data_IF_127066146600
#
_entry.id   IF_127066146600
#
_cell.length_a   1.000
_cell.length_b   1.000
_cell.length_c   1.000
_cell.angle_alpha   90.00
_cell.angle_beta   90.00
_cell.angle_gamma   90.00
#
_symmetry.space_group_name_H-M   'P 1'
#
loop_
_entity.id
_entity.type
_entity.pdbx_description
1 polymer ?
#
# COMPACT_ATOMS: atom_id res chain seq x y z
N UNK A 1 -3.97 -60.49 -22.59
CA UNK A 1 -2.45 -60.56 -21.44
C UNK A 1 -2.23 -59.03 -22.24
N UNK A 2 -2.41 -58.25 -21.78
CA UNK A 2 -1.72 -56.65 -22.30
C UNK A 2 -1.39 -56.03 -20.77
N UNK A 3 -0.24 -55.79 -20.90
CA UNK A 3 -0.17 -55.31 -19.30
C UNK A 3 0.02 -53.79 -19.84
N UNK A 4 -0.57 -52.57 -19.37
CA UNK A 4 -0.67 -51.20 -19.56
C UNK A 4 0.24 -51.09 -18.03
N UNK A 5 1.83 -50.83 -18.63
CA UNK A 5 2.78 -50.42 -18.41
C UNK A 5 2.45 -48.75 -17.93
N UNK A 6 1.67 -48.38 -17.06
CA UNK A 6 1.58 -46.50 -16.57
C UNK A 6 2.77 -46.23 -16.47
N UNK A 7 3.12 -45.86 -17.12
CA UNK A 7 4.70 -44.50 -17.08
C UNK A 7 4.43 -43.64 -16.11
N UNK A 8 4.24 -43.73 -14.77
CA UNK A 8 3.87 -42.66 -13.92
C UNK A 8 5.74 -42.00 -13.96
N UNK A 9 6.03 -41.51 -14.78
CA UNK A 9 7.28 -40.36 -15.05
C UNK A 9 6.86 -39.10 -13.91
N UNK A 10 6.23 -39.10 -12.61
CA UNK A 10 6.26 -38.34 -11.39
C UNK A 10 7.72 -37.20 -11.74
N UNK A 11 6.93 -35.79 -12.51
CA UNK A 11 8.27 -34.84 -12.69
C UNK A 11 9.01 -34.62 -11.61
N UNK A 12 10.03 -34.87 -10.79
CA UNK A 12 10.37 -33.81 -9.97
C UNK A 12 10.28 -33.01 -10.15
N UNK A 13 9.80 -31.79 -9.75
CA UNK A 13 9.73 -30.52 -9.44
C UNK A 13 11.10 -29.73 -8.67
N UNK A 14 11.99 -29.39 -9.04
CA UNK A 14 12.79 -28.86 -8.16
C UNK A 14 12.64 -26.95 -8.21
N UNK A 15 12.39 -27.23 -6.47
CA UNK A 15 11.74 -25.89 -6.65
C UNK A 15 12.46 -24.37 -6.86
N UNK A 16 13.90 -24.55 -6.47
CA UNK A 16 14.92 -23.67 -7.09
C UNK A 16 14.69 -22.59 -8.51
N UNK A 17 14.42 -24.24 -9.37
CA UNK A 17 14.13 -23.38 -10.79
C UNK A 17 12.63 -22.91 -10.54
N UNK A 18 11.92 -22.99 -10.13
CA UNK A 18 10.47 -22.41 -10.01
C UNK A 18 10.53 -21.25 -9.24
N UNK A 19 11.04 -21.40 -8.05
CA UNK A 19 11.21 -19.63 -7.20
C UNK A 19 12.16 -18.92 -7.69
N UNK A 20 13.28 -19.37 -8.29
CA UNK A 20 14.31 -18.49 -9.33
C UNK A 20 15.11 -17.51 -7.85
N UNK A 21 15.92 -16.65 -8.31
CA UNK A 21 17.05 -16.48 -7.69
C UNK A 21 16.63 -14.59 -6.65
N UNK A 22 17.06 -14.89 -5.67
CA UNK A 22 16.81 -13.58 -4.27
C UNK A 22 15.84 -14.34 -3.16
N UNK A 23 15.81 -15.23 -2.88
CA UNK A 23 14.40 -15.44 -2.20
C UNK A 23 14.93 -16.48 -1.56
N UNK A 24 16.40 -16.86 -1.32
CA UNK A 24 16.69 -18.21 -0.37
C UNK A 24 16.89 -18.18 1.43
N UNK A 25 16.80 -16.47 1.60
CA UNK A 25 16.93 -16.49 2.84
C UNK A 25 14.64 -16.18 3.47
N UNK A 26 14.48 -16.22 2.64
CA UNK A 26 12.70 -15.41 2.66
C UNK A 26 12.31 -16.95 2.81
N UNK A 27 12.87 -17.78 1.73
CA UNK A 27 12.13 -19.10 1.72
C UNK A 27 12.72 -19.72 3.23
N UNK A 28 13.81 -19.70 3.93
CA UNK A 28 13.79 -20.63 4.92
C UNK A 28 13.88 -20.55 5.89
N UNK A 29 13.30 -18.37 6.37
CA UNK A 29 13.07 -18.10 7.51
C UNK A 29 11.94 -18.73 8.17
N UNK A 30 11.99 -19.04 9.35
CA UNK A 30 10.53 -19.38 10.26
C UNK A 30 10.90 -18.17 11.56
N UNK A 31 10.93 -17.32 11.42
CA UNK A 31 10.77 -16.05 12.89
C UNK A 31 9.27 -15.59 12.70
N UNK A 32 9.12 -14.53 13.45
CA UNK A 32 7.77 -14.18 13.19
C UNK A 32 7.28 -13.03 12.34
N UNK A 33 7.97 -12.25 11.59
CA UNK A 33 8.05 -11.28 10.59
C UNK A 33 8.31 -11.40 9.39
N UNK A 34 8.19 -11.51 8.66
CA UNK A 34 8.89 -11.94 7.33
C UNK A 34 8.14 -10.53 5.82
N UNK A 35 9.54 -10.12 6.53
CA UNK A 35 8.53 -8.38 5.41
C UNK A 35 9.93 -8.32 4.23
N UNK A 36 9.34 -8.31 3.36
CA UNK A 36 9.86 -8.39 2.23
C UNK A 36 8.93 -7.03 0.87
N UNK A 37 9.92 -5.72 0.72
CA UNK A 37 9.94 -4.69 0.22
C UNK A 37 10.57 -5.22 -0.76
N UNK A 38 10.04 -4.05 -1.59
CA UNK A 38 10.52 -4.60 -3.13
C UNK A 38 10.06 -3.31 -4.47
N UNK A 39 10.77 -3.67 -5.09
CA UNK A 39 10.63 -2.99 -6.61
C UNK A 39 9.26 -3.55 -7.47
N UNK A 40 8.79 -2.95 -8.24
CA UNK A 40 7.72 -3.07 -9.18
C UNK A 40 8.72 -4.93 -9.78
N UNK A 41 7.61 -5.53 -10.43
CA UNK A 41 8.61 -7.23 -10.98
C UNK A 41 9.57 -7.56 -10.35
N UNK A 42 9.61 -7.73 -8.97
CA UNK A 42 10.10 -8.51 -8.20
C UNK A 42 10.28 -9.73 -7.76
N UNK A 43 8.84 -10.40 -8.39
CA UNK A 43 8.68 -11.65 -8.00
C UNK A 43 8.07 -12.05 -6.58
N UNK A 44 7.78 -10.76 -5.39
CA UNK A 44 7.10 -10.80 -4.18
C UNK A 44 5.99 -11.80 -4.19
N UNK A 45 4.88 -11.31 -4.75
CA UNK A 45 4.18 -11.91 -4.67
C UNK A 45 3.62 -13.65 -4.93
N UNK A 46 3.97 -13.54 -6.28
CA UNK A 46 4.15 -15.06 -6.84
C UNK A 46 5.16 -15.86 -6.21
N UNK A 47 6.35 -15.75 -5.46
CA UNK A 47 7.11 -16.51 -4.62
C UNK A 47 6.40 -16.54 -3.25
N UNK A 48 5.44 -15.69 -2.46
CA UNK A 48 4.93 -15.49 -1.45
C UNK A 48 3.97 -16.65 -2.41
N UNK A 49 3.23 -16.50 -2.82
CA UNK A 49 1.98 -17.59 -3.01
C UNK A 49 2.54 -19.27 -3.11
N UNK A 50 3.65 -19.32 -4.21
CA UNK A 50 4.46 -20.60 -4.14
C UNK A 50 4.94 -21.06 -2.70
N UNK A 51 5.67 -20.18 -2.07
CA UNK A 51 6.15 -20.58 -0.34
C UNK A 51 4.78 -21.08 0.13
N UNK A 52 3.62 -20.30 0.02
CA UNK A 52 2.19 -20.63 1.10
C UNK A 52 1.60 -21.75 0.39
N UNK A 53 1.57 -22.32 -0.79
CA UNK A 53 0.88 -24.16 -1.25
C UNK A 53 2.02 -24.74 -1.14
N UNK A 54 3.36 -24.65 -1.07
CA UNK A 54 4.32 -25.52 -0.49
C UNK A 54 4.55 -26.07 0.72
N UNK A 55 4.10 -25.40 1.53
CA UNK A 55 3.93 -25.33 2.97
C UNK A 55 2.69 -26.16 3.72
N UNK A 56 1.67 -25.42 3.16
CA UNK A 56 0.08 -26.11 3.38
C UNK A 56 0.10 -27.14 3.01
N UNK A 57 0.94 -28.16 1.90
CA UNK A 57 0.75 -29.06 1.49
C UNK A 57 1.68 -29.88 2.41
N UNK A 58 2.79 -29.05 2.69
CA UNK A 58 4.20 -29.64 4.01
C UNK A 58 3.15 -29.90 5.48
N UNK A 59 2.91 -28.85 5.75
CA UNK A 59 2.37 -28.65 7.35
C UNK A 59 0.59 -29.12 7.49
N UNK A 60 0.04 -30.38 7.55
CA UNK A 60 -1.41 -30.33 7.97
C UNK A 60 -2.35 -29.89 8.53
N UNK A 61 -1.66 -29.52 9.50
CA UNK A 61 -2.62 -28.34 10.33
C UNK A 61 -2.83 -27.20 10.17
N UNK A 62 -1.66 -26.65 9.28
CA UNK A 62 -1.66 -24.74 9.06
C UNK A 62 -2.55 -24.53 8.30
N UNK A 63 -3.21 -23.62 8.62
CA UNK A 63 -4.13 -22.78 8.00
C UNK A 63 -3.05 -20.76 7.67
N UNK A 64 -3.65 -20.54 6.44
CA UNK A 64 -3.07 -19.06 6.16
C UNK A 64 -4.87 -18.09 6.12
N UNK A 65 -4.36 -16.86 6.61
CA UNK A 65 -4.97 -16.00 6.44
C UNK A 65 -4.51 -14.71 5.53
N UNK A 66 -5.06 -14.54 4.60
CA UNK A 66 -4.81 -13.50 3.38
C UNK A 66 -5.05 -12.46 3.41
N UNK A 67 -4.15 -11.12 3.76
CA UNK A 67 -5.44 -10.04 4.19
C UNK A 67 -4.74 -8.64 2.94
N UNK A 68 -5.87 -8.12 2.45
CA UNK A 68 -5.51 -6.43 1.59
C UNK A 68 -6.25 -5.54 2.68
N UNK A 69 -5.83 -4.24 2.91
CA UNK A 69 -6.72 -3.30 2.83
C UNK A 69 -8.30 -3.46 2.58
N UNK A 70 -8.48 -3.69 1.18
CA UNK A 70 -9.64 -3.63 0.83
C UNK A 70 -10.44 -5.47 0.08
N UNK A 71 -11.19 -5.78 0.45
CA UNK A 71 -11.66 -6.98 0.45
C UNK A 71 -11.52 -7.50 -1.27
N UNK A 72 -12.46 -6.28 -2.26
CA UNK A 72 -12.59 -6.59 -3.10
C UNK A 72 -11.64 -7.26 -4.09
N UNK A 73 -10.34 -6.37 -3.29
CA UNK A 73 -9.04 -6.40 -4.38
C UNK A 73 -8.28 -8.24 -4.66
N UNK A 74 -8.36 -8.71 -3.49
CA UNK A 74 -7.99 -10.40 -3.17
C UNK A 74 -8.04 -11.35 -4.22
N UNK A 75 -9.16 -11.05 -5.21
CA UNK A 75 -9.65 -11.90 -6.25
C UNK A 75 -8.56 -11.61 -7.07
N UNK A 76 -8.48 -10.26 -7.77
CA UNK A 76 -7.26 -10.30 -8.83
C UNK A 76 -6.20 -10.03 -8.31
N UNK A 77 -5.49 -10.01 -7.35
CA UNK A 77 -4.22 -10.04 -7.00
C UNK A 77 -4.32 -11.18 -5.80
N UNK A 78 -4.01 -11.38 -4.74
CA UNK A 78 -3.42 -12.57 -3.71
C UNK A 78 -4.16 -14.00 -4.39
N UNK A 79 -5.44 -14.00 -4.62
CA UNK A 79 -6.02 -15.56 -5.22
C UNK A 79 -5.69 -15.91 -6.17
N UNK A 80 -5.34 -14.85 -7.39
CA UNK A 80 -5.09 -15.03 -8.71
C UNK A 80 -4.02 -16.23 -8.91
N UNK A 81 -2.81 -14.79 -7.38
CA UNK A 81 -1.38 -15.55 -7.15
C UNK A 81 -1.39 -16.75 -6.75
N UNK A 82 -2.52 -17.24 -5.87
CA UNK A 82 -2.30 -18.74 -5.32
C UNK A 82 -2.66 -19.68 -6.16
N UNK A 83 -4.06 -19.01 -6.99
CA UNK A 83 -4.07 -20.72 -7.86
C UNK A 83 -3.12 -20.65 -9.39
N UNK A 84 -2.48 -19.34 -9.32
CA UNK A 84 -1.29 -19.33 -10.50
C UNK A 84 -0.11 -20.24 -9.52
N UNK A 85 -0.13 -20.54 -8.27
CA UNK A 85 1.01 -21.52 -7.45
C UNK A 85 0.40 -22.51 -7.67
N UNK A 86 -0.58 -23.10 -7.00
CA UNK A 86 -1.26 -23.93 -7.36
C UNK A 86 -1.14 -24.83 -9.01
N UNK A 87 -1.32 -23.92 -9.72
CA UNK A 87 -0.87 -24.74 -11.03
C UNK A 87 0.39 -25.02 -11.56
N UNK A 88 0.97 -24.05 -11.31
CA UNK A 88 2.59 -23.67 -12.03
C UNK A 88 3.12 -24.92 -11.06
N UNK A 89 2.67 -25.61 -9.92
CA UNK A 89 3.05 -26.86 -9.35
C UNK A 89 2.36 -27.83 -9.42
N UNK A 90 1.41 -27.78 -10.63
CA UNK A 90 0.94 -28.93 -10.73
C UNK A 90 0.29 -30.00 -9.92
N UNK A 91 -0.35 -29.31 -9.01
CA UNK A 91 -1.42 -29.60 -7.87
C UNK A 91 -3.08 -29.61 -7.99
N UNK A 92 -3.68 -28.77 -8.78
CA UNK A 92 -4.87 -28.64 -8.97
C UNK A 92 -5.74 -29.71 -8.35
N UNK A 93 -5.30 -30.79 -8.66
CA UNK A 93 -6.14 -32.01 -8.13
C UNK A 93 -6.39 -31.99 -6.72
N UNK A 94 -5.66 -31.49 -5.90
CA UNK A 94 -5.75 -31.51 -4.64
C UNK A 94 -6.21 -30.83 -3.55
N UNK A 95 -6.63 -28.96 -4.55
CA UNK A 95 -7.14 -28.04 -4.31
C UNK A 95 -8.96 -28.03 -4.63
N UNK A 96 -9.68 -27.47 -3.69
CA UNK A 96 -10.96 -26.97 -3.64
C UNK A 96 -10.49 -25.23 -4.24
N UNK A 97 -11.16 -24.97 -5.31
CA UNK A 97 -11.18 -23.29 -5.31
C UNK A 97 -12.54 -22.78 -5.24
N UNK A 98 -12.88 -22.34 -4.35
CA UNK A 98 -14.17 -21.17 -4.21
C UNK A 98 -14.22 -20.00 -4.10
N UNK A 99 -14.47 -18.99 -5.23
CA UNK A 99 -14.86 -17.54 -5.13
C UNK A 99 -15.88 -17.30 -4.87
N UNK A 100 -16.72 -17.65 -4.28
CA UNK A 100 -17.69 -16.69 -3.45
C UNK A 100 -18.01 -17.66 -2.21
N UNK A 101 -17.89 -17.22 -0.74
CA UNK A 101 -17.10 -16.02 -0.52
C UNK A 101 -15.18 -16.73 -0.91
N UNK A 102 -14.19 -16.22 -1.10
CA UNK A 102 -13.17 -16.26 -1.04
C UNK A 102 -12.48 -17.74 -0.82
N UNK A 103 -12.33 -18.84 -1.15
CA UNK A 103 -11.52 -19.89 0.11
C UNK A 103 -10.98 -20.52 -0.99
N UNK A 104 -9.61 -21.14 -0.25
CA UNK A 104 -9.09 -22.26 -1.08
C UNK A 104 -8.92 -23.33 0.16
N UNK A 105 -9.17 -24.95 0.13
CA UNK A 105 -8.96 -25.70 0.26
C UNK A 105 -8.16 -26.97 -0.20
N UNK A 106 -7.22 -27.24 0.60
CA UNK A 106 -6.40 -28.35 0.54
C UNK A 106 -7.00 -29.70 0.93
N UNK A 107 -7.76 -30.68 -0.38
CA UNK A 107 -8.34 -31.54 0.30
C UNK A 107 -8.10 -32.70 1.03
N UNK A 108 -6.77 -32.99 0.54
CA UNK A 108 -6.07 -34.19 1.37
C UNK A 108 -6.18 -34.20 2.95
N UNK A 109 -6.58 -33.01 3.44
CA UNK A 109 -6.32 -32.35 4.95
C UNK A 109 -6.67 -31.67 5.53
N UNK A 110 -7.73 -31.19 4.64
CA UNK A 110 -8.40 -29.77 4.79
C UNK A 110 -7.94 -28.79 5.27
N UNK A 111 -6.73 -27.96 5.14
CA UNK A 111 -6.25 -26.60 5.85
C UNK A 111 -7.32 -25.71 4.54
N UNK A 112 -7.03 -24.54 5.09
CA UNK A 112 -7.83 -23.24 4.92
C UNK A 112 -7.26 -22.38 4.20
N UNK A 113 -7.18 -21.93 3.37
CA UNK A 113 -6.87 -20.70 2.81
C UNK A 113 -7.93 -19.35 2.86
N UNK A 114 -7.60 -18.11 3.64
CA UNK A 114 -8.90 -17.72 4.13
C UNK A 114 -8.76 -16.11 3.54
N UNK A 115 -9.59 -14.86 2.82
CA UNK A 115 -9.37 -14.27 2.84
C UNK A 115 -10.10 -13.30 3.29
N UNK A 116 -9.78 -11.92 3.96
CA UNK A 116 -10.02 -11.05 4.65
C UNK A 116 -10.15 -9.41 4.20
N UNK A 117 -10.67 -8.24 4.08
CA UNK A 117 -10.57 -7.10 3.80
C UNK A 117 -9.97 -6.28 5.36
N UNK A 118 -9.82 -5.24 5.38
CA UNK A 118 -9.50 -4.17 6.75
C UNK A 118 -10.35 -3.49 6.59
N UNK A 119 -11.33 -3.13 5.20
CA UNK A 119 -12.81 -2.84 5.19
C UNK A 119 -13.62 -2.84 6.50
N UNK A 120 -13.45 -4.13 7.29
CA UNK A 120 -14.28 -4.35 8.14
C UNK A 120 -13.00 -5.36 9.43
N UNK A 121 -12.59 -4.31 10.24
CA UNK A 121 -11.41 -4.89 11.02
C UNK A 121 -11.86 -6.14 12.07
N UNK A 122 -13.33 -5.99 12.49
CA UNK A 122 -13.92 -6.99 13.32
C UNK A 122 -13.92 -8.13 13.01
N UNK A 123 -14.14 -8.24 11.50
CA UNK A 123 -14.00 -9.67 10.76
C UNK A 123 -12.73 -10.35 10.82
N UNK A 124 -11.71 -9.13 11.01
CA UNK A 124 -10.22 -10.18 10.60
C UNK A 124 -10.08 -10.99 12.21
N UNK A 125 -10.22 -9.88 13.55
CA UNK A 125 -9.98 -10.78 14.67
C UNK A 125 -10.82 -11.46 15.63
N UNK A 126 -11.97 -12.16 14.70
CA UNK A 126 -13.00 -13.31 15.12
C UNK A 126 -12.93 -14.63 14.62
N UNK A 127 -11.41 -14.63 13.74
CA UNK A 127 -11.52 -16.00 12.48
C UNK A 127 -10.82 -16.94 13.22
N UNK A 128 -11.36 -17.69 13.37
CA UNK A 128 -10.99 -19.48 14.17
C UNK A 128 -11.10 -20.47 12.83
N UNK A 129 -9.94 -21.00 12.85
CA UNK A 129 -9.58 -22.70 11.90
C UNK A 129 -10.75 -23.61 12.16
N UNK A 130 -11.57 -23.98 11.62
CA UNK A 130 -12.13 -25.15 11.81
C UNK A 130 -11.33 -26.64 12.49
N UNK A 131 -10.24 -26.55 11.45
CA UNK A 131 -9.32 -27.67 11.64
C UNK A 131 -7.87 -27.38 11.81
N UNK A 132 -7.27 -27.47 12.34
CA UNK A 132 -5.20 -27.28 12.80
C UNK A 132 -5.50 -25.91 13.21
N UNK A 133 -4.04 -25.14 13.38
CA UNK A 133 -4.02 -23.67 14.03
C UNK A 133 -4.29 -22.64 12.70
N UNK A 134 -4.46 -21.38 13.11
CA UNK A 134 -4.20 -20.45 12.32
C UNK A 134 -3.24 -19.63 12.49
N UNK A 135 -1.76 -20.33 12.15
CA UNK A 135 -0.86 -19.66 12.23
C UNK A 135 -0.13 -18.93 11.23
N UNK A 136 -0.55 -18.70 10.26
CA UNK A 136 -0.06 -17.97 9.17
C UNK A 136 -0.56 -17.00 8.50
N UNK A 137 -0.63 -15.76 8.66
CA UNK A 137 -0.81 -14.28 7.83
C UNK A 137 -0.07 -13.86 6.77
N UNK A 138 -0.51 -13.29 5.53
CA UNK A 138 0.09 -12.74 4.44
C UNK A 138 -0.81 -11.67 4.03
N UNK A 139 0.20 -10.42 4.66
CA UNK A 139 -0.36 -9.06 4.27
C UNK A 139 0.39 -8.51 3.01
N UNK A 140 -0.75 -8.71 1.75
CA UNK A 140 -0.26 -8.01 0.40
C UNK A 140 -0.78 -6.70 0.37
N UNK A 141 0.25 -5.95 -0.05
CA UNK A 141 0.33 -4.19 -0.41
C UNK A 141 0.22 -3.74 0.90
N UNK A 142 1.24 -4.14 2.08
CA UNK A 142 0.60 -3.77 3.47
C UNK A 142 1.45 -2.65 3.58
N UNK A 143 1.52 -2.04 2.55
CA UNK A 143 1.63 0.06 2.47
C UNK A 143 0.31 0.55 2.68
N UNK A 144 -0.78 -0.22 2.13
CA UNK A 144 -1.89 0.62 2.55
C UNK A 144 -2.20 0.37 3.48
N UNK A 145 -1.62 -0.35 4.35
CA UNK A 145 -1.92 0.00 5.81
C UNK A 145 -1.01 1.05 6.76
N UNK A 146 -1.95 2.37 7.23
CA UNK A 146 -1.65 3.60 6.83
C UNK A 146 -1.52 3.67 8.98
N UNK A 147 -1.98 2.81 9.80
CA UNK A 147 -1.72 2.68 10.91
C UNK A 147 -0.86 1.17 11.41
N UNK A 148 0.26 1.01 12.16
CA UNK A 148 0.71 0.70 12.73
C UNK A 148 -0.41 -0.63 14.11
N UNK A 149 -1.21 0.76 14.78
CA UNK A 149 -2.61 -0.26 15.15
C UNK A 149 -3.15 -1.47 14.98
N UNK A 150 -3.80 -1.14 13.08
CA UNK A 150 -4.41 -1.89 12.25
C UNK A 150 -3.51 -3.11 12.36
N UNK A 151 -2.16 -2.73 12.22
CA UNK A 151 -1.36 -3.72 12.17
C UNK A 151 -1.47 -4.56 12.99
N UNK A 152 -1.33 -4.51 14.05
CA UNK A 152 -1.25 -5.10 15.27
C UNK A 152 -2.41 -5.39 15.70
N UNK A 153 -3.69 -5.28 15.81
CA UNK A 153 -4.52 -5.99 15.40
C UNK A 153 -5.10 -7.14 14.57
N UNK A 154 -4.41 -7.12 13.68
CA UNK A 154 -3.84 -8.58 12.66
C UNK A 154 -2.95 -9.51 13.21
N UNK A 155 -2.01 -8.64 14.28
CA UNK A 155 -0.72 -9.56 14.45
C UNK A 155 -1.27 -10.70 15.67
N UNK A 156 -2.28 -9.73 16.89
CA UNK A 156 -2.48 -10.15 17.72
C UNK A 156 -3.47 -11.54 17.42
N UNK A 157 -4.22 -11.49 16.27
CA UNK A 157 -5.10 -12.66 15.73
C UNK A 157 -4.43 -13.33 15.26
N UNK A 158 -3.64 -13.71 14.80
CA UNK A 158 -2.33 -14.84 14.67
C UNK A 158 -1.39 -15.57 15.85
N UNK A 159 -2.38 -15.58 16.93
CA UNK A 159 -2.28 -16.28 18.46
C UNK A 159 -2.78 -18.11 18.89
N UNK A 160 -2.57 -18.32 20.12
CA UNK A 160 -3.15 -19.82 20.88
C UNK A 160 -2.03 -20.83 20.55
N UNK A 161 -1.55 -21.51 21.61
CA UNK A 161 -0.68 -22.55 21.73
C UNK A 161 -0.50 -23.45 20.11
N UNK A 162 0.55 -24.21 19.89
CA UNK A 162 0.95 -24.31 18.83
C UNK A 162 1.66 -25.80 19.79
N UNK A 163 1.42 -27.19 19.72
CA UNK A 163 2.67 -28.02 20.00
C UNK A 163 3.71 -28.66 19.49
N UNK A 164 4.34 -28.31 20.29
CA UNK A 164 6.30 -28.40 19.29
C UNK A 164 5.59 -29.55 18.76
N UNK A 165 5.55 -30.98 18.88
CA UNK A 165 5.55 -31.70 17.90
C UNK A 165 4.93 -31.61 16.25
N UNK A 166 4.42 -30.39 16.02
CA UNK A 166 3.92 -30.42 14.83
C UNK A 166 4.90 -29.70 14.00
N UNK A 167 5.92 -29.17 14.27
CA UNK A 167 6.83 -28.64 13.93
C UNK A 167 6.33 -27.00 12.94
N UNK A 168 5.12 -26.55 13.74
CA UNK A 168 4.35 -25.45 13.19
C UNK A 168 5.15 -24.58 13.85
N UNK A 169 5.10 -22.81 13.51
CA UNK A 169 5.53 -21.98 13.57
C UNK A 169 4.52 -20.71 12.83
N UNK A 170 4.49 -19.82 14.12
CA UNK A 170 3.38 -18.73 13.80
C UNK A 170 4.44 -17.67 12.75
N UNK A 171 3.87 -17.29 11.63
CA UNK A 171 4.48 -16.01 10.78
C UNK A 171 3.58 -15.16 10.36
N UNK A 172 4.18 -13.90 10.31
CA UNK A 172 3.03 -13.05 10.00
C UNK A 172 4.15 -12.45 8.43
N UNK A 173 3.63 -12.83 7.10
CA UNK A 173 4.31 -11.76 6.18
C UNK A 173 3.72 -10.91 5.19
N UNK A 174 4.99 -9.81 5.11
CA UNK A 174 4.16 -8.59 4.54
C UNK A 174 4.96 -8.46 3.47
N UNK A 175 4.43 -7.97 2.17
CA UNK A 175 4.91 -7.67 0.87
C UNK A 175 4.70 -6.36 0.36
N UNK A 176 5.24 -5.65 0.25
CA UNK A 176 4.96 -4.31 -0.50
C UNK A 176 5.81 -3.54 -0.93
N UNK A 177 5.20 -2.40 -2.21
CA UNK A 177 6.40 -1.56 -2.76
C UNK A 177 6.42 -0.10 -1.66
N UNK A 178 7.86 0.42 -1.48
CA UNK A 178 7.95 1.15 -0.49
C UNK A 178 8.08 2.79 -0.90
N UNK A 179 7.00 3.12 -1.04
CA UNK A 179 6.70 4.76 -1.47
C UNK A 179 7.23 5.82 -0.80
N UNK A 180 6.91 5.49 0.82
CA UNK A 180 6.72 6.26 1.37
C UNK A 180 8.15 6.00 2.75
N UNK A 181 9.52 7.06 3.16
CA UNK A 181 10.14 6.30 4.45
C UNK A 181 9.31 6.66 5.39
N UNK A 182 8.58 7.87 5.43
CA UNK A 182 8.04 8.01 6.66
C UNK A 182 6.47 6.84 7.20
N UNK A 183 6.66 5.98 6.14
CA UNK A 183 5.85 4.98 7.01
C UNK A 183 6.24 3.95 7.91
N UNK A 184 5.23 3.94 8.30
CA UNK A 184 5.69 2.67 10.29
C UNK A 184 5.99 1.89 9.98
N UNK A 185 5.92 1.07 8.48
CA UNK A 185 6.44 -0.48 8.32
C UNK A 185 8.46 0.24 8.49
N UNK A 186 8.70 0.99 7.91
CA UNK A 186 10.27 1.50 7.81
C UNK A 186 10.44 1.16 9.19
N UNK A 187 10.28 2.23 10.24
CA UNK A 187 10.81 2.32 11.86
C UNK A 187 10.80 0.76 12.36
N UNK A 188 9.60 0.28 12.11
CA UNK A 188 9.52 -0.95 13.05
C UNK A 188 9.83 -2.11 12.39
N UNK A 189 10.40 -2.39 11.34
CA UNK A 189 10.97 -3.57 10.67
C UNK A 189 12.10 -3.25 9.53
N UNK A 190 12.49 -2.14 9.47
CA UNK A 190 14.19 -1.95 9.19
C UNK A 190 14.63 -1.12 9.70
N UNK A 191 14.34 -0.32 10.62
CA UNK A 191 15.38 0.52 11.30
C UNK A 191 15.34 -0.03 12.74
N UNK A 192 14.58 -0.77 13.34
CA UNK A 192 14.39 -1.68 14.48
C UNK A 192 15.04 -2.83 13.86
N UNK A 193 16.49 -3.42 14.15
CA UNK A 193 16.48 -4.76 14.20
C UNK A 193 16.10 -5.35 15.50
N UNK A 194 15.77 -6.65 14.68
CA UNK A 194 14.85 -7.63 15.46
C UNK A 194 14.96 -9.19 15.35
N UNK A 195 15.96 -10.15 15.66
CA UNK A 195 15.92 -11.68 15.57
C UNK A 195 14.83 -12.66 15.04
N UNK A 196 13.88 -11.89 15.31
CA UNK A 196 12.89 -12.29 14.94
C UNK A 196 11.96 -12.11 13.60
N UNK A 197 12.89 -10.91 12.96
CA UNK A 197 12.44 -10.38 11.76
C UNK A 197 13.54 -10.61 10.56
N UNK A 198 12.63 -10.82 9.59
CA UNK A 198 13.88 -10.94 8.49
C UNK A 198 13.34 -10.03 7.43
N UNK A 199 13.83 -8.74 7.70
CA UNK A 199 13.13 -7.27 7.06
C UNK A 199 13.86 -7.77 4.92
N UNK A 200 13.93 -7.93 4.13
CA UNK A 200 14.45 -8.20 3.06
C UNK A 200 13.69 -6.94 1.83
N UNK A 201 14.79 -6.85 0.90
CA UNK A 201 14.92 -6.01 -0.35
C UNK A 201 14.96 -6.66 -1.20
N UNK A 202 13.61 -6.49 -2.18
CA UNK A 202 14.06 -7.28 -3.61
C UNK A 202 13.56 -6.41 -4.77
N UNK A 203 14.61 -6.63 -5.81
CA UNK A 203 14.17 -5.56 -6.76
C UNK A 203 13.70 -6.45 -8.17
N UNK A 204 13.47 -6.06 -9.36
CA UNK A 204 13.86 -6.61 -10.80
C UNK A 204 15.01 -7.37 -11.34
N UNK A 205 16.07 -7.15 -10.50
CA UNK A 205 17.23 -7.84 -11.14
C UNK A 205 17.12 -9.27 -10.76
N UNK A 206 16.42 -9.77 -9.66
CA UNK A 206 16.27 -10.54 -9.15
C UNK A 206 15.14 -11.72 -9.93
N UNK A 207 14.59 -10.95 -11.01
CA UNK A 207 13.70 -11.82 -11.56
C UNK A 207 14.05 -12.33 -13.13
N UNK A 208 14.53 -13.19 -13.28
CA UNK A 208 15.22 -14.18 -14.52
C UNK A 208 13.69 -14.49 -15.70
N UNK A 209 12.78 -14.13 -15.49
CA UNK A 209 12.15 -14.23 -16.21
C UNK A 209 11.34 -12.89 -16.93
N UNK A 210 11.75 -12.07 -16.68
CA UNK A 210 11.62 -10.42 -17.43
C UNK A 210 12.18 -10.55 -19.25
N UNK A 211 11.36 -10.35 -19.83
CA UNK A 211 11.66 -10.26 -21.17
C UNK A 211 12.18 -8.86 -21.39
N UNK A 212 12.72 -8.18 -22.31
CA UNK A 212 13.43 -7.31 -22.76
C UNK A 212 13.04 -6.51 -22.65
N UNK A 213 12.10 -6.26 -23.24
CA UNK A 213 10.78 -4.97 -23.22
C UNK A 213 10.62 -4.61 -21.38
N UNK A 214 10.59 -5.11 -20.82
CA UNK A 214 10.30 -4.97 -19.50
C UNK A 214 11.91 -4.35 -18.66
N UNK A 215 12.94 -5.29 -19.15
CA UNK A 215 13.78 -4.54 -18.73
C UNK A 215 14.39 -3.15 -19.32
N UNK A 216 14.10 -3.11 -20.62
CA UNK A 216 14.53 -1.18 -21.39
C UNK A 216 13.29 -0.75 -21.25
N UNK A 217 12.43 -1.07 -20.11
CA UNK A 217 11.59 -0.15 -19.25
C UNK A 217 12.20 0.40 -18.04
N UNK A 218 12.65 -0.44 -17.26
CA UNK A 218 13.30 -0.08 -16.19
C UNK A 218 14.84 1.26 -16.28
N UNK A 219 15.22 0.72 -17.35
CA UNK A 219 16.22 1.38 -18.41
C UNK A 219 16.21 2.74 -18.44
N UNK A 220 15.00 2.60 -19.34
CA UNK A 220 14.67 4.01 -19.37
C UNK A 220 13.98 4.91 -18.13
N UNK A 221 13.40 4.46 -17.33
CA UNK A 221 13.13 4.56 -16.18
C UNK A 221 13.97 5.61 -15.21
N UNK A 222 15.33 4.57 -15.33
CA UNK A 222 16.61 5.04 -14.82
C UNK A 222 17.32 6.38 -15.11
N UNK A 223 17.01 6.67 -16.61
CA UNK A 223 17.58 7.80 -17.20
C UNK A 223 16.58 9.01 -16.81
N UNK A 224 15.31 8.65 -17.42
CA UNK A 224 14.06 10.16 -17.43
C UNK A 224 13.46 10.41 -15.95
N UNK A 225 13.71 9.49 -14.97
CA UNK A 225 13.22 9.71 -13.58
C UNK A 225 13.53 8.65 -12.89
N UNK A 226 15.19 9.40 -12.20
CA UNK A 226 16.00 8.42 -11.11
C UNK A 226 15.15 8.12 -10.17
N UNK A 227 14.39 9.27 -9.32
CA UNK A 227 13.33 9.17 -8.20
C UNK A 227 12.72 8.06 -8.38
N UNK A 228 11.46 8.04 -9.28
CA UNK A 228 10.68 6.83 -9.50
C UNK A 228 11.77 5.17 -9.68
N UNK A 229 12.92 5.39 -10.19
CA UNK A 229 14.11 3.93 -10.47
C UNK A 229 14.07 3.85 -9.36
N UNK A 230 14.62 4.37 -7.72
CA UNK A 230 14.82 3.53 -6.87
C UNK A 230 14.15 3.29 -6.01
N UNK A 231 12.67 3.92 -6.33
CA UNK A 231 11.12 2.60 -5.70
C UNK A 231 10.85 1.72 -6.45
N UNK A 232 10.78 2.04 -7.72
CA UNK A 232 9.73 1.65 -8.84
C UNK A 232 10.64 0.17 -9.28
N UNK A 233 11.68 0.49 -9.29
CA UNK A 233 12.92 -0.28 -10.22
C UNK A 233 13.87 -0.99 -9.05
N UNK A 234 14.67 -0.13 -8.07
CA UNK A 234 15.36 -0.99 -7.03
C UNK A 234 14.75 -1.38 -5.66
N UNK A 235 13.65 -0.97 -4.97
CA UNK A 235 13.20 -0.98 -4.13
C UNK A 235 13.08 -0.32 -3.05
N UNK A 236 14.10 0.83 -2.98
CA UNK A 236 14.72 1.18 -2.45
C UNK A 236 13.28 2.37 -1.57
N UNK A 237 13.32 2.66 -0.54
CA UNK A 237 12.50 3.67 0.07
C UNK A 237 12.29 4.90 -0.20
N UNK A 238 10.57 5.18 -1.05
CA UNK A 238 10.84 6.23 -1.67
C UNK A 238 10.29 7.56 -0.75
N UNK A 239 11.04 8.98 -1.45
CA UNK A 239 10.47 10.10 -0.45
C UNK A 239 9.64 10.67 -1.26
N UNK A 240 8.03 10.23 -0.51
CA UNK A 240 6.70 10.73 -0.85
C UNK A 240 6.46 10.31 -2.09
N UNK A 241 6.22 9.22 -2.81
CA UNK A 241 5.45 9.57 -3.99
C UNK A 241 3.64 9.77 -3.88
N UNK A 242 3.30 10.98 -3.83
CA UNK A 242 1.91 11.63 -3.73
C UNK A 242 2.21 12.76 -3.13
N UNK A 243 3.28 13.91 -3.43
CA UNK A 243 3.85 14.81 -3.46
C UNK A 243 2.94 15.59 -5.42
N UNK A 244 2.07 16.35 -5.10
CA UNK A 244 1.56 16.95 -6.57
C UNK A 244 2.12 17.93 -6.92
N UNK A 245 3.71 18.27 -5.90
CA UNK A 245 4.77 18.92 -6.27
C UNK A 245 5.55 18.51 -5.50
N UNK A 246 6.94 17.65 -6.79
CA UNK A 246 7.92 17.26 -6.21
C UNK A 246 9.28 18.47 -6.13
N UNK A 247 9.25 19.54 -6.73
CA UNK A 247 10.08 20.33 -6.99
C UNK A 247 9.96 21.78 -6.23
N UNK A 248 9.45 21.53 -4.86
CA UNK A 248 9.48 22.72 -3.67
C UNK A 248 10.95 22.79 -3.18
N UNK A 249 11.14 23.82 -2.56
CA UNK A 249 12.13 24.10 -1.79
C UNK A 249 11.50 25.36 -0.97
N UNK A 250 12.36 24.79 0.83
CA UNK A 250 12.23 26.12 2.03
C UNK A 250 13.14 26.44 1.72
N UNK A 251 12.47 27.89 1.65
CA UNK A 251 13.30 28.84 1.38
C UNK A 251 12.68 30.34 2.23
N UNK A 252 13.71 31.67 2.62
CA UNK A 252 12.97 32.99 3.43
C UNK A 252 12.62 33.96 1.99
N UNK A 253 11.60 34.28 1.87
CA UNK A 253 11.40 35.09 0.72
C UNK A 253 10.69 36.41 1.41
N UNK A 254 10.95 37.86 0.51
CA UNK A 254 9.75 38.86 1.00
C UNK A 254 8.84 38.73 0.67
N UNK A 255 7.65 38.50 0.97
CA UNK A 255 6.35 38.61 0.41
C UNK A 255 5.78 39.54 -0.08
N UNK A 256 6.23 40.92 0.25
CA UNK A 256 6.08 42.20 -0.15
C UNK A 256 6.36 42.47 -1.90
N UNK A 257 7.98 42.45 -1.61
CA UNK A 257 8.28 42.30 -3.22
C UNK A 257 7.79 41.29 -4.17
N UNK A 258 7.76 40.22 -3.67
CA UNK A 258 7.01 39.00 -4.72
C UNK A 258 5.72 39.71 -5.29
N UNK A 259 4.51 39.60 -4.00
CA UNK A 259 3.46 40.50 -4.44
C UNK A 259 3.22 41.86 -5.20
N UNK A 260 4.16 42.56 -5.18
CA UNK A 260 4.26 44.17 -6.12
C UNK A 260 4.77 43.70 -7.58
N UNK A 261 5.20 42.94 -7.87
CA UNK A 261 5.43 42.20 -9.48
C UNK A 261 3.68 42.13 -10.21
N UNK A 262 4.32 42.22 -11.46
CA UNK A 262 2.84 42.78 -12.51
C UNK A 262 2.35 41.46 -12.84
N UNK A 263 3.31 40.12 -12.51
CA UNK A 263 2.72 38.68 -13.46
C UNK A 263 2.57 37.90 -12.17
N UNK A 264 2.25 38.10 -10.93
CA UNK A 264 1.94 37.41 -9.81
C UNK A 264 0.46 37.97 -9.53
N UNK A 265 -0.23 36.65 -8.95
CA UNK A 265 -1.63 37.28 -8.12
C UNK A 265 -1.59 36.49 -6.66
N UNK A 266 -2.41 36.92 -6.11
CA UNK A 266 -2.22 36.18 -4.47
C UNK A 266 -3.84 34.89 -4.83
N UNK A 267 -3.48 34.01 -4.18
CA UNK A 267 -4.38 32.87 -4.21
C UNK A 267 -4.59 32.34 -2.93
N UNK A 268 -5.84 32.21 -2.24
CA UNK A 268 -6.20 31.33 -1.33
C UNK A 268 -7.14 30.03 -1.60
N UNK A 269 -7.04 28.53 -0.79
CA UNK A 269 -7.65 27.68 -1.17
C UNK A 269 -8.23 26.95 -0.18
N UNK A 270 -9.67 26.81 0.11
CA UNK A 270 -9.69 26.45 1.48
C UNK A 270 -10.71 24.78 0.78
N UNK A 271 -10.16 23.64 1.93
CA UNK A 271 -10.19 22.09 1.55
C UNK A 271 -10.69 21.54 2.67
N UNK A 272 -12.01 21.13 3.07
CA UNK A 272 -12.66 21.12 4.05
C UNK A 272 -12.28 19.53 4.69
N UNK A 273 -12.16 19.71 5.75
CA UNK A 273 -11.75 18.17 6.42
C UNK A 273 -12.23 18.55 7.68
N UNK A 274 -12.50 17.18 8.54
CA UNK A 274 -13.13 17.29 10.16
C UNK A 274 -12.50 15.79 10.48
N UNK A 275 -13.10 15.01 10.61
CA UNK A 275 -12.21 13.54 11.59
C UNK A 275 -11.65 13.05 11.14
N UNK A 276 -11.70 12.68 10.09
CA UNK A 276 -10.08 11.69 8.98
C UNK A 276 -9.34 12.57 8.51
N UNK A 277 -9.87 13.69 7.70
CA UNK A 277 -8.85 14.82 7.11
C UNK A 277 -8.63 15.92 7.75
N UNK A 278 -7.83 16.50 7.43
CA UNK A 278 -7.92 17.83 8.00
C UNK A 278 -8.24 19.16 7.44
N UNK A 279 -8.62 20.18 7.87
CA UNK A 279 -8.99 21.18 6.85
C UNK A 279 -8.12 21.81 6.56
N UNK A 280 -7.56 22.20 5.31
CA UNK A 280 -6.32 22.77 4.71
C UNK A 280 -6.57 24.32 3.94
N UNK A 281 -6.19 25.49 4.84
CA UNK A 281 -5.95 26.17 4.08
C UNK A 281 -4.46 26.70 3.59
N UNK A 282 -4.75 27.48 2.42
CA UNK A 282 -3.44 27.63 1.38
C UNK A 282 -3.32 29.16 1.22
N UNK A 283 -1.88 29.68 1.71
CA UNK A 283 -1.95 31.07 1.07
C UNK A 283 -0.91 30.96 0.34
N UNK A 284 -0.67 31.67 -0.58
CA UNK A 284 -0.01 31.98 -1.95
C UNK A 284 0.32 32.78 -2.79
N UNK A 285 1.49 33.23 -3.51
CA UNK A 285 1.39 34.18 -4.85
C UNK A 285 1.93 33.58 -5.59
N UNK A 286 1.38 33.57 -6.55
CA UNK A 286 1.33 32.41 -7.87
C UNK A 286 2.00 33.33 -9.23
N UNK A 287 3.34 33.36 -10.05
CA UNK A 287 3.29 33.37 -11.47
C UNK A 287 2.94 32.51 -12.21
N UNK A 288 1.96 32.25 -13.12
CA UNK A 288 1.75 31.97 -14.62
C UNK A 288 3.23 31.76 -15.44
N UNK A 289 4.02 32.85 -15.73
CA UNK A 289 4.68 33.56 -16.32
C UNK A 289 6.07 32.68 -16.15
N UNK A 290 6.44 32.49 -14.47
CA UNK A 290 7.86 31.67 -14.00
C UNK A 290 7.23 30.06 -13.80
N UNK A 291 5.79 29.70 -13.63
CA UNK A 291 5.55 28.65 -12.91
C UNK A 291 5.66 28.41 -11.70
N UNK A 292 5.73 29.19 -10.88
CA UNK A 292 5.79 29.22 -9.39
C UNK A 292 4.66 29.57 -9.22
N UNK A 293 5.00 29.04 -7.70
CA UNK A 293 4.30 29.33 -6.23
C UNK A 293 4.88 29.54 -5.35
N UNK A 294 4.65 30.52 -4.94
CA UNK A 294 5.27 30.57 -3.17
C UNK A 294 4.51 30.86 -2.05
N UNK A 295 4.58 29.92 -1.35
CA UNK A 295 3.52 29.49 -0.22
C UNK A 295 4.04 29.94 1.10
N UNK A 296 3.65 31.21 1.63
CA UNK A 296 3.50 32.12 2.13
C UNK A 296 2.94 31.85 3.83
N UNK A 297 1.60 31.10 3.52
CA UNK A 297 1.15 31.00 5.16
C UNK A 297 0.21 29.74 4.58
N UNK A 298 0.03 28.71 6.01
CA UNK A 298 -0.89 27.85 5.90
C UNK A 298 -1.84 27.38 7.24
N UNK A 299 -3.01 26.61 7.09
CA UNK A 299 -3.64 26.41 8.12
C UNK A 299 -3.41 24.44 7.55
N UNK A 300 -3.86 23.34 8.41
CA UNK A 300 -3.60 22.34 8.33
C UNK A 300 -4.02 21.47 9.58
N UNK A 301 -5.30 21.26 9.97
CA UNK A 301 -6.12 21.18 11.25
C UNK A 301 -6.90 20.44 11.53
N UNK A 302 -6.68 19.23 11.93
CA UNK A 302 -8.49 18.12 11.99
C UNK A 302 -9.62 19.03 13.09
N UNK A 303 -10.74 18.71 12.87
CA UNK A 303 -11.82 19.11 14.27
C UNK A 303 -11.73 20.04 14.01
N UNK A 304 -12.00 20.79 12.68
CA UNK A 304 -12.48 22.15 12.87
C UNK A 304 -13.90 22.27 12.49
N UNK A 305 -14.91 22.97 13.27
CA UNK A 305 -15.96 23.65 12.82
C UNK A 305 -16.10 24.71 11.90
N UNK A 306 -17.15 25.01 10.63
CA UNK A 306 -17.11 26.17 10.09
C UNK A 306 -16.99 27.59 10.61
N UNK A 307 -17.65 27.70 11.97
CA UNK A 307 -16.89 28.75 12.60
C UNK A 307 -15.65 28.88 13.05
N UNK A 308 -15.17 27.82 13.09
CA UNK A 308 -13.56 27.81 13.84
C UNK A 308 -12.48 28.24 12.48
N UNK A 309 -13.12 27.01 11.83
CA UNK A 309 -12.31 27.98 10.18
C UNK A 309 -12.16 29.12 10.59
N UNK A 310 -13.11 30.12 10.70
CA UNK A 310 -13.41 31.58 10.17
C UNK A 310 -12.71 32.06 11.19
N UNK A 311 -12.26 31.51 12.04
CA UNK A 311 -11.55 32.37 13.54
C UNK A 311 -10.31 32.17 12.93
N UNK A 312 -10.00 31.19 12.72
CA UNK A 312 -8.62 31.04 12.25
C UNK A 312 -7.92 32.11 11.05
N UNK A 313 -8.97 31.68 9.64
CA UNK A 313 -8.77 32.63 8.88
C UNK A 313 -8.70 34.07 9.12
N UNK A 314 -9.64 34.57 10.01
CA UNK A 314 -9.72 35.84 10.67
C UNK A 314 -8.63 36.26 11.27
N UNK A 315 -7.97 35.33 12.59
CA UNK A 315 -7.06 35.33 12.93
C UNK A 315 -5.42 35.47 12.34
N UNK A 316 -5.62 34.89 11.18
CA UNK A 316 -4.53 35.16 10.27
C UNK A 316 -4.36 36.74 8.94
N UNK A 317 -5.77 37.31 9.38
CA UNK A 317 -5.89 38.63 9.00
C UNK A 317 -6.31 38.20 7.15
N UNK A 318 -6.45 37.22 6.64
CA UNK A 318 -6.89 36.65 5.61
C UNK A 318 -8.57 36.73 5.28
N UNK A 319 -9.75 37.40 6.27
CA UNK A 319 -11.15 37.04 6.15
C UNK A 319 -11.68 37.70 5.18
N UNK A 320 -11.01 39.02 4.50
CA UNK A 320 -11.31 39.99 3.19
C UNK A 320 -10.58 39.25 1.97
N UNK A 321 -9.97 38.50 1.95
CA UNK A 321 -8.83 37.70 0.51
C UNK A 321 -10.16 36.78 -0.07
N UNK A 322 -10.27 36.58 -1.71
CA UNK A 322 -10.95 35.97 -2.30
C UNK A 322 -10.06 34.61 -2.18
N UNK A 323 -10.66 33.59 -1.42
CA UNK A 323 -10.85 32.43 -1.30
C UNK A 323 -11.63 31.45 -2.31
N UNK A 324 -10.69 30.43 -2.78
CA UNK A 324 -11.76 29.69 -3.27
C UNK A 324 -11.70 27.90 -2.43
N UNK A 325 -13.04 27.87 -2.23
CA UNK A 325 -13.40 26.70 -1.58
C UNK A 325 -13.70 25.48 -2.16
N UNK A 326 -13.38 23.91 -1.75
CA UNK A 326 -14.30 23.21 -2.18
C UNK A 326 -15.34 23.34 -2.56
N UNK A 327 -15.94 22.73 -4.25
CA UNK A 327 -17.74 22.88 -4.51
C UNK A 327 -18.06 21.96 -4.06
N UNK A 328 -17.36 20.48 -3.48
CA UNK A 328 -18.53 19.26 -2.56
C UNK A 328 -19.49 19.76 -1.67
N UNK A 329 -18.84 21.19 -0.98
CA UNK A 329 -19.32 21.53 0.74
C UNK A 329 -19.85 22.37 0.65
N UNK A 330 -21.37 22.94 -0.44
CA UNK A 330 -21.87 24.28 -0.93
C UNK A 330 -22.11 24.99 0.61
N UNK A 331 -22.99 23.88 1.82
CA UNK A 331 -23.25 24.49 2.79
C UNK A 331 -22.21 25.36 3.73
N UNK A 332 -21.57 24.31 4.03
CA UNK A 332 -20.06 24.70 4.41
C UNK A 332 -19.63 26.24 3.97
N UNK A 333 -19.62 26.41 2.48
CA UNK A 333 -19.42 28.00 2.15
C UNK A 333 -20.07 28.99 2.40
N UNK A 334 -21.49 28.45 2.42
CA UNK A 334 -22.70 29.56 2.74
C UNK A 334 -22.65 29.75 4.04
N UNK A 335 -22.27 29.08 5.26
CA UNK A 335 -22.16 29.08 6.33
C UNK A 335 -20.78 29.90 6.52
N UNK A 336 -19.87 29.76 6.20
CA UNK A 336 -18.76 30.64 5.56
C UNK A 336 -19.18 31.99 5.79
N UNK A 337 -19.42 32.18 4.44
CA UNK A 337 -20.32 33.75 4.24
C UNK A 337 -20.68 34.73 5.14
N UNK A 338 -21.82 34.00 5.38
CA UNK A 338 -22.57 34.49 7.11
C UNK A 338 -21.65 34.53 8.25
N UNK A 339 -20.85 33.92 8.44
CA UNK A 339 -19.78 34.37 9.72
C UNK A 339 -18.73 35.42 9.13
N UNK A 340 -18.50 35.40 7.56
CA UNK A 340 -18.02 36.34 7.49
C UNK A 340 -16.34 36.88 6.49
N UNK A 341 -16.65 35.52 5.94
CA UNK A 341 -15.54 35.36 4.56
C UNK A 341 -16.62 35.45 3.44
N UNK A 342 -17.23 36.80 3.58
CA UNK A 342 -17.66 37.36 1.82
C UNK A 342 -16.97 37.20 0.80
N UNK A 343 -15.49 37.09 0.52
CA UNK A 343 -15.61 36.51 -0.67
C UNK A 343 -15.17 35.23 -0.97
N UNK A 344 -15.40 34.40 0.03
CA UNK A 344 -15.07 32.70 -1.01
C UNK A 344 -16.43 32.65 -1.95
N UNK A 345 -15.71 31.88 -2.81
CA UNK A 345 -16.36 31.23 -3.83
C UNK A 345 -16.20 29.66 -4.17
N UNK A 346 -17.29 28.51 -4.73
CA UNK A 346 -16.50 27.27 -5.10
C UNK A 346 -15.48 27.74 -5.86
N UNK A 347 -14.69 26.33 -5.93
CA UNK A 347 -13.78 25.88 -7.16
C UNK A 347 -14.44 25.39 -8.14
N UNK A 348 -13.94 25.77 -9.30
CA UNK A 348 -14.75 25.47 -10.49
C UNK A 348 -14.06 23.84 -10.60
N UNK A 349 -15.19 23.13 -11.06
CA UNK A 349 -14.42 21.62 -11.21
C UNK A 349 -15.15 21.20 -12.46
N UNK A 350 -14.41 21.03 -13.61
CA UNK A 350 -14.45 20.22 -14.51
C UNK A 350 -14.62 19.03 -14.45
N UNK A 351 -14.83 18.26 -15.55
CA UNK A 351 -14.37 16.53 -15.19
C UNK A 351 -13.31 16.29 -15.71
N UNK A 352 -13.02 15.20 -14.50
CA UNK A 352 -11.51 14.93 -14.23
C UNK A 352 -10.60 16.18 -13.80
N UNK A 353 -11.41 17.07 -13.06
CA UNK A 353 -10.56 17.98 -12.41
C UNK A 353 -9.22 17.62 -11.98
N UNK A 354 -9.41 16.45 -11.02
CA UNK A 354 -8.37 15.95 -9.90
C UNK A 354 -7.61 15.55 -10.98
N UNK A 355 -7.59 15.02 -11.96
CA UNK A 355 -6.21 14.22 -12.57
C UNK A 355 -5.76 14.86 -13.45
N UNK A 356 -6.50 16.29 -13.90
CA UNK A 356 -5.60 16.72 -14.87
C UNK A 356 -4.80 17.84 -13.84
N UNK A 357 -5.32 18.55 -12.96
CA UNK A 357 -4.64 18.87 -11.98
C UNK A 357 -3.19 18.55 -11.36
N UNK A 358 -3.32 17.40 -10.82
CA UNK A 358 -2.27 16.43 -10.76
C UNK A 358 -1.22 16.55 -11.78
N UNK A 359 -1.97 16.69 -13.25
CA UNK A 359 -0.87 16.69 -14.44
C UNK A 359 0.10 17.87 -14.94
N UNK A 360 -0.69 18.99 -14.27
CA UNK A 360 -0.10 20.08 -15.02
C UNK A 360 0.82 20.55 -13.98
#
# INVERSE_FOLDING_TARGET
>A
MNSLLTDSRASQLHLPDIVGQGYGTFWRFKGRYRVCKGSRASKKSKTTALWYIVNLMKYPQANLLVIRKVYRTLHDSCFTDLKWAISRLGVQAFWDVKESPLKLTYKPTGQKILFRGLDDPLKVTSIAAEHGYLCWAWIEEAYEISSEADFNMIDESIRGAIPPETGLFKQVTLTFNPWNEHHWLKARFFDTPDPDTLALTTNYTCNEWLDDADRRGFERMKVQNPRRYSVAGLGEWGIVDGLVFENWVEEVFEKTIIAARPDVKSAFGLDFGYTNDPTAFFCGLVSEKEMTIWVFDELYERGLTNRTIYQRIYGMGYAKERIRGDSAEPKSLDELREEGLRRIRPAGKGPDSIRSGIQY
#
